data_IF_755023506285
#
_entry.id   IF_755023506285
#
_cell.length_a   1.000
_cell.length_b   1.000
_cell.length_c   1.000
_cell.angle_alpha   90.00
_cell.angle_beta   90.00
_cell.angle_gamma   90.00
#
_symmetry.space_group_name_H-M   'P 1'
#
loop_
_entity.id
_entity.type
_entity.pdbx_description
1 polymer ?
#
# COMPACT_ATOMS: atom_id res chain seq x y z
N UNK A 1 -16.49 -7.57 -4.25
CA UNK A 1 -16.11 -6.62 -3.76
C UNK A 1 -16.20 -5.27 -4.54
N UNK A 2 -15.76 -4.57 -4.56
CA UNK A 2 -16.10 -3.32 -5.38
C UNK A 2 -15.36 -2.98 -6.26
N UNK A 3 -16.00 -3.12 -7.39
CA UNK A 3 -15.44 -3.24 -9.18
C UNK A 3 -15.22 -1.23 -9.26
N UNK A 4 -15.33 -0.39 -8.53
CA UNK A 4 -15.02 1.03 -9.54
C UNK A 4 -15.38 1.98 -7.95
N UNK A 5 -15.20 3.17 -8.23
CA UNK A 5 -15.38 4.59 -7.09
C UNK A 5 -16.90 4.40 -6.94
N UNK A 6 -18.13 3.76 -7.86
CA UNK A 6 -19.23 3.99 -7.47
C UNK A 6 -20.07 2.77 -6.78
N UNK A 7 -19.06 1.97 -6.26
CA UNK A 7 -19.02 0.65 -5.27
C UNK A 7 -20.26 -0.30 -5.94
N UNK A 8 -19.97 -0.60 -7.94
CA UNK A 8 -20.38 -1.32 -8.30
C UNK A 8 -19.99 -2.83 -7.78
N UNK A 9 -20.63 -4.23 -6.98
CA UNK A 9 -20.16 -5.15 -6.77
C UNK A 9 -19.99 -6.28 -7.72
N UNK A 10 -19.35 -7.18 -8.31
CA UNK A 10 -19.80 -8.55 -8.67
C UNK A 10 -19.50 -9.64 -7.78
N UNK A 11 -20.23 -10.87 -7.97
CA UNK A 11 -19.95 -11.83 -7.20
C UNK A 11 -20.68 -13.51 -8.20
N UNK A 12 -20.02 -13.97 -7.57
CA UNK A 12 -20.64 -15.58 -7.95
C UNK A 12 -21.09 -16.11 -6.77
N UNK A 13 -22.39 -17.18 -6.94
CA UNK A 13 -22.96 -18.54 -6.02
C UNK A 13 -22.97 -19.52 -6.41
N UNK A 14 -22.37 -20.61 -5.91
CA UNK A 14 -21.91 -21.93 -6.60
C UNK A 14 -22.72 -22.84 -5.96
N UNK A 15 -23.57 -23.71 -6.56
CA UNK A 15 -24.36 -24.64 -6.02
C UNK A 15 -23.99 -26.17 -6.25
N UNK A 16 -22.72 -26.75 -6.17
CA UNK A 16 -22.47 -27.99 -6.53
C UNK A 16 -23.35 -28.97 -6.00
N UNK A 17 -24.05 -28.99 -4.92
CA UNK A 17 -25.08 -30.32 -4.31
C UNK A 17 -26.35 -30.78 -5.47
N UNK A 18 -26.71 -29.47 -6.17
CA UNK A 18 -27.77 -29.43 -7.34
C UNK A 18 -27.36 -30.38 -8.48
N UNK A 19 -28.77 -31.24 -8.60
CA UNK A 19 -28.56 -31.77 -10.26
C UNK A 19 -29.43 -31.63 -10.77
N UNK A 20 -28.89 -30.85 -12.05
CA UNK A 20 -27.86 -30.25 -12.68
C UNK A 20 -27.32 -29.24 -11.88
N UNK A 21 -25.83 -29.01 -11.50
CA UNK A 21 -25.20 -27.63 -10.88
C UNK A 21 -26.06 -26.46 -11.48
N UNK A 22 -26.20 -25.14 -10.57
CA UNK A 22 -26.39 -24.13 -10.35
C UNK A 22 -25.16 -22.77 -9.99
N UNK A 23 -25.31 -22.06 -11.20
CA UNK A 23 -24.16 -20.83 -10.65
C UNK A 23 -25.05 -19.60 -11.23
N UNK A 24 -24.74 -18.71 -9.79
CA UNK A 24 -25.68 -17.70 -10.12
C UNK A 24 -24.28 -16.16 -10.63
N UNK A 25 -24.28 -15.22 -11.33
CA UNK A 25 -23.19 -14.52 -11.51
C UNK A 25 -24.75 -12.99 -11.37
N UNK A 26 -23.66 -12.30 -10.49
CA UNK A 26 -24.13 -11.17 -10.11
C UNK A 26 -23.82 -9.50 -10.27
N UNK A 27 -24.38 -8.87 -10.37
CA UNK A 27 -23.81 -7.12 -10.18
C UNK A 27 -24.76 -6.67 -8.56
N UNK A 28 -24.33 -6.38 -7.97
CA UNK A 28 -25.08 -5.27 -7.05
C UNK A 28 -24.88 -3.92 -7.44
N UNK A 29 -25.58 -2.84 -7.77
CA UNK A 29 -25.72 -1.46 -8.12
C UNK A 29 -26.50 -1.06 -6.75
N UNK A 30 -25.64 -0.25 -6.26
CA UNK A 30 -26.28 0.98 -5.09
C UNK A 30 -27.19 2.03 -5.79
N UNK A 31 -26.43 2.83 -6.46
CA UNK A 31 -27.71 3.72 -7.30
C UNK A 31 -27.88 2.59 -8.94
N UNK A 32 -28.55 2.71 -9.22
CA UNK A 32 -28.68 1.54 -10.85
C UNK A 32 -29.37 2.92 -11.21
N UNK A 33 -28.00 2.73 -12.76
CA UNK A 33 -28.61 3.53 -14.04
C UNK A 33 -28.01 2.26 -15.35
N UNK A 34 -28.98 3.37 -16.63
CA UNK A 34 -28.63 1.99 -17.39
C UNK A 34 -28.32 2.79 -18.74
N UNK A 35 -27.33 2.40 -19.51
CA UNK A 35 -26.89 2.69 -20.65
C UNK A 35 -27.09 2.27 -22.00
N UNK A 36 -27.15 2.82 -23.35
CA UNK A 36 -27.29 1.66 -24.06
C UNK A 36 -26.00 1.08 -25.02
N UNK A 37 -24.77 1.58 -24.42
CA UNK A 37 -23.68 0.82 -24.74
C UNK A 37 -22.94 -0.04 -23.45
N UNK A 38 -22.86 0.50 -22.57
CA UNK A 38 -21.84 0.10 -21.09
C UNK A 38 -23.11 -0.93 -20.46
N UNK A 39 -24.44 -1.02 -20.81
CA UNK A 39 -24.86 -1.62 -20.05
C UNK A 39 -25.64 -1.09 -18.61
N UNK A 40 -26.39 -1.76 -17.53
CA UNK A 40 -26.52 -1.47 -16.11
C UNK A 40 -25.14 -1.26 -15.50
N UNK A 41 -25.25 -0.08 -14.61
CA UNK A 41 -23.75 0.73 -13.52
C UNK A 41 -24.48 1.35 -12.73
N UNK A 42 -24.05 1.54 -11.80
CA UNK A 42 -23.86 2.27 -10.51
C UNK A 42 -23.38 3.86 -11.01
N UNK A 43 -24.39 4.62 -10.67
CA UNK A 43 -24.46 5.57 -11.43
C UNK A 43 -23.74 6.74 -10.30
N UNK A 44 -23.81 6.32 -8.76
CA UNK A 44 -23.80 7.09 -7.34
C UNK A 44 -23.35 6.24 -6.43
N UNK A 45 -22.09 5.86 -5.77
CA UNK A 45 -21.81 5.00 -4.93
C UNK A 45 -22.63 4.52 -3.90
N UNK A 46 -23.19 5.98 -2.83
CA UNK A 46 -24.54 5.70 -2.32
C UNK A 46 -25.43 5.03 -2.37
N UNK A 47 -26.22 4.25 -1.57
CA UNK A 47 -27.33 3.21 -1.62
C UNK A 47 -28.59 3.82 -2.19
N UNK A 48 -28.99 4.57 -3.21
CA UNK A 48 -29.91 5.27 -3.11
C UNK A 48 -31.15 4.72 -4.14
N UNK A 49 -31.18 3.24 -5.32
CA UNK A 49 -32.02 2.67 -6.10
C UNK A 49 -31.40 1.50 -6.03
N UNK A 50 -30.75 0.57 -5.31
CA UNK A 50 -30.31 -0.99 -4.84
C UNK A 50 -31.18 -1.64 -6.34
N UNK A 51 -30.06 -2.17 -7.03
CA UNK A 51 -30.68 -3.35 -7.98
C UNK A 51 -29.81 -4.01 -7.50
N UNK A 52 -30.38 -5.50 -7.57
CA UNK A 52 -29.69 -7.08 -7.73
C UNK A 52 -29.42 -7.25 -9.18
N UNK A 53 -28.33 -7.22 -10.30
CA UNK A 53 -28.37 -7.87 -11.31
C UNK A 53 -28.27 -8.96 -11.41
N UNK A 54 -28.66 -10.09 -11.70
CA UNK A 54 -27.95 -11.26 -12.09
C UNK A 54 -28.23 -12.30 -13.10
N UNK A 55 -27.25 -13.36 -13.77
CA UNK A 55 -27.87 -14.26 -14.18
C UNK A 55 -27.80 -15.56 -13.66
N UNK A 56 -28.79 -17.16 -14.09
CA UNK A 56 -28.52 -17.92 -13.41
C UNK A 56 -28.06 -18.98 -14.70
N UNK A 57 -27.32 -19.61 -15.07
CA UNK A 57 -26.62 -20.79 -14.96
C UNK A 57 -27.01 -22.12 -14.84
N UNK A 58 -27.20 -23.20 -15.55
CA UNK A 58 -27.25 -24.22 -15.35
C UNK A 58 -26.52 -25.15 -16.16
N UNK A 59 -25.71 -26.41 -15.40
CA UNK A 59 -24.65 -27.41 -16.24
C UNK A 59 -23.44 -27.91 -15.39
N UNK A 60 -22.22 -28.04 -15.27
CA UNK A 60 -21.53 -28.40 -14.87
C UNK A 60 -20.34 -27.14 -14.16
N UNK A 61 -20.37 -26.81 -13.39
CA UNK A 61 -19.56 -25.76 -12.51
C UNK A 61 -17.68 -26.31 -12.92
N UNK A 62 -17.89 -27.34 -13.25
CA UNK A 62 -16.50 -27.94 -12.83
C UNK A 62 -15.91 -27.66 -11.81
N UNK A 63 -16.12 -28.05 -10.63
CA UNK A 63 -16.12 -28.66 -9.12
C UNK A 63 -15.37 -29.63 -8.74
N UNK A 64 -16.03 -30.49 -9.70
CA UNK A 64 -15.94 -31.93 -9.09
C UNK A 64 -14.18 -32.34 -10.08
N UNK A 65 -13.62 -31.12 -10.63
CA UNK A 65 -12.84 -31.70 -11.64
C UNK A 65 -11.55 -31.91 -10.51
N UNK A 66 -11.03 -31.01 -9.52
CA UNK A 66 -9.76 -31.25 -8.95
C UNK A 66 -8.85 -30.04 -9.05
N UNK A 67 -9.67 -29.02 -10.49
CA UNK A 67 -8.80 -28.00 -10.79
C UNK A 67 -9.48 -26.98 -10.09
N UNK A 68 -7.85 -25.77 -9.36
CA UNK A 68 -8.70 -25.02 -8.61
C UNK A 68 -9.45 -23.52 -9.30
N UNK A 69 -10.12 -23.23 -8.92
CA UNK A 69 -10.90 -22.46 -9.65
C UNK A 69 -11.62 -21.19 -8.79
N UNK A 70 -11.88 -19.76 -9.45
CA UNK A 70 -12.32 -18.61 -8.66
C UNK A 70 -13.38 -19.00 -8.08
N UNK A 71 -13.27 -18.44 -6.88
CA UNK A 71 -14.78 -17.89 -5.99
C UNK A 71 -15.48 -17.24 -6.67
N UNK A 72 -15.02 -16.33 -6.98
CA UNK A 72 -15.36 -14.73 -7.71
C UNK A 72 -16.30 -14.74 -8.76
N UNK A 73 -15.93 -15.92 -9.18
CA UNK A 73 -16.43 -15.77 -10.90
C UNK A 73 -16.75 -17.78 -11.10
N UNK A 74 -17.59 -17.62 -12.54
CA UNK A 74 -17.70 -19.03 -13.25
C UNK A 74 -17.74 -19.00 -14.38
N UNK A 75 -16.90 -20.04 -14.95
CA UNK A 75 -17.01 -20.59 -16.23
C UNK A 75 -18.11 -20.99 -16.68
N UNK A 76 -18.89 -20.04 -17.60
CA UNK A 76 -19.84 -20.48 -18.12
C UNK A 76 -19.91 -20.86 -19.76
N UNK A 77 -19.12 -21.48 -19.97
CA UNK A 77 -18.90 -21.60 -21.22
C UNK A 77 -19.56 -23.00 -21.85
N UNK A 78 -19.54 -24.22 -20.92
CA UNK A 78 -20.33 -25.40 -21.39
C UNK A 78 -21.89 -25.14 -20.51
N UNK A 79 -22.15 -24.11 -19.71
CA UNK A 79 -23.37 -24.09 -19.03
C UNK A 79 -24.42 -23.24 -19.77
N UNK A 80 -25.50 -23.64 -19.55
CA UNK A 80 -26.90 -22.91 -20.20
C UNK A 80 -27.38 -21.71 -19.51
N UNK A 81 -27.67 -20.48 -19.85
CA UNK A 81 -28.48 -19.68 -19.14
C UNK A 81 -30.09 -19.77 -19.01
N UNK A 82 -30.56 -20.17 -18.07
CA UNK A 82 -31.34 -19.76 -17.66
C UNK A 82 -32.77 -19.10 -16.86
N UNK A 83 -31.67 -18.19 -16.75
CA UNK A 83 -32.23 -16.88 -16.04
C UNK A 83 -31.56 -15.30 -16.38
N UNK A 84 -32.55 -14.66 -16.19
CA UNK A 84 -31.99 -12.93 -16.25
C UNK A 84 -32.97 -12.00 -15.69
N UNK A 85 -32.19 -11.38 -14.67
CA UNK A 85 -33.28 -11.09 -13.74
C UNK A 85 -32.38 -9.61 -13.47
N UNK A 86 -33.13 -8.23 -13.11
CA UNK A 86 -32.83 -7.56 -11.78
C UNK A 86 -33.62 -7.42 -10.52
N UNK A 87 -33.29 -7.78 -9.70
CA UNK A 87 -34.43 -7.44 -8.25
C UNK A 87 -34.17 -6.16 -7.54
N UNK A 88 -35.57 -5.77 -6.68
CA UNK A 88 -35.51 -5.10 -6.19
C UNK A 88 -35.43 -5.18 -5.06
N UNK A 89 -34.93 -4.84 -3.80
CA UNK A 89 -34.64 -5.38 -2.27
C UNK A 89 -36.31 -5.60 -1.71
N UNK A 90 -36.10 -6.88 -1.31
CA UNK A 90 -37.06 -7.98 -1.34
C UNK A 90 -38.17 -8.46 -2.30
N UNK A 91 -37.39 -8.64 -3.51
CA UNK A 91 -37.61 -9.05 -4.70
C UNK A 91 -37.30 -10.81 -4.44
N UNK A 92 -38.32 -11.80 -4.95
CA UNK A 92 -37.96 -13.06 -4.89
C UNK A 92 -37.85 -13.53 -6.74
N UNK A 93 -37.28 -14.12 -6.93
CA UNK A 93 -37.54 -14.82 -8.42
C UNK A 93 -37.22 -16.30 -8.38
N UNK A 94 -38.36 -16.77 -8.81
CA UNK A 94 -38.21 -18.30 -8.94
C UNK A 94 -38.30 -18.69 -10.34
N UNK A 95 -37.14 -19.63 -10.64
CA UNK A 95 -36.69 -20.50 -11.50
C UNK A 95 -36.59 -21.41 -12.16
N UNK A 96 -37.53 -22.22 -11.56
CA UNK A 96 -38.18 -23.42 -11.28
C UNK A 96 -37.45 -24.44 -10.58
N UNK A 97 -35.68 -24.41 -10.45
CA UNK A 97 -35.42 -25.00 -10.29
C UNK A 97 -34.86 -24.94 -8.35
N UNK A 98 -35.83 -23.65 -7.81
CA UNK A 98 -35.28 -22.73 -6.89
C UNK A 98 -36.11 -21.48 -6.75
N UNK A 99 -35.68 -20.62 -5.69
CA UNK A 99 -35.67 -18.96 -5.67
C UNK A 99 -34.81 -18.75 -5.10
N UNK A 100 -34.85 -17.53 -5.93
CA UNK A 100 -33.41 -15.95 -5.44
C UNK A 100 -34.00 -15.01 -4.73
N UNK A 101 -33.78 -14.64 -3.61
CA UNK A 101 -34.14 -13.10 -2.72
C UNK A 101 -32.93 -12.22 -2.50
N UNK A 102 -33.62 -11.05 -2.96
CA UNK A 102 -32.46 -10.13 -2.75
C UNK A 102 -32.82 -9.37 -1.32
N UNK A 103 -32.20 -9.64 -0.42
CA UNK A 103 -32.82 -9.81 0.73
C UNK A 103 -32.19 -7.98 1.26
N UNK A 104 -30.82 -7.94 1.13
CA UNK A 104 -30.23 -6.54 1.58
C UNK A 104 -28.83 -6.51 0.82
N UNK A 105 -28.04 -5.53 1.84
CA UNK A 105 -26.65 -5.49 1.73
C UNK A 105 -25.67 -5.17 2.78
N UNK A 106 -24.24 -5.63 3.38
CA UNK A 106 -23.87 -5.11 4.47
C UNK A 106 -22.72 -4.22 3.79
N UNK A 107 -22.78 -3.05 4.56
CA UNK A 107 -21.32 -1.95 4.06
C UNK A 107 -20.00 -2.59 4.99
N UNK A 108 -18.98 -2.58 4.17
CA UNK A 108 -17.90 -2.96 4.37
C UNK A 108 -16.95 -1.64 4.16
N UNK A 109 -15.99 -1.43 4.78
CA UNK A 109 -14.64 -0.94 4.68
C UNK A 109 -13.37 -1.18 4.48
N UNK A 110 -12.29 -0.99 3.90
CA UNK A 110 -11.70 -1.93 3.64
C UNK A 110 -10.45 -0.52 4.48
N UNK A 111 -9.48 -0.85 5.73
CA UNK A 111 -8.70 0.38 6.18
C UNK A 111 -7.46 -0.39 6.20
N UNK A 112 -6.72 0.38 5.13
CA UNK A 112 -5.05 0.04 5.59
C UNK A 112 -4.68 0.67 6.49
N UNK A 113 -4.30 0.54 7.23
CA UNK A 113 -3.44 1.14 8.23
C UNK A 113 -1.78 0.63 8.06
N UNK A 114 -1.06 2.00 7.34
CA UNK A 114 0.72 1.49 7.02
C UNK A 114 1.15 2.47 8.47
N UNK A 115 2.04 1.36 9.35
CA UNK A 115 2.78 1.92 9.96
C UNK A 115 3.79 1.63 9.75
N UNK A 116 4.84 2.93 9.96
CA UNK A 116 6.28 3.03 9.23
C UNK A 116 7.32 3.21 10.63
N UNK A 117 7.76 2.79 11.45
CA UNK A 117 8.32 3.06 12.96
C UNK A 117 9.60 3.28 12.27
N UNK A 118 10.19 2.27 11.43
CA UNK A 118 11.61 3.04 10.84
C UNK A 118 11.89 4.07 10.47
N UNK A 119 11.22 5.25 9.88
CA UNK A 119 11.42 6.62 9.33
C UNK A 119 12.39 7.33 10.45
N UNK A 120 11.91 6.91 12.14
CA UNK A 120 12.17 8.32 12.72
C UNK A 120 13.68 7.98 13.26
N UNK A 121 14.56 6.30 12.84
CA UNK A 121 15.52 5.82 12.88
C UNK A 121 16.21 6.06 12.03
N UNK A 122 15.58 5.88 10.86
CA UNK A 122 16.77 6.60 9.34
C UNK A 122 16.60 8.23 9.34
N UNK A 123 15.83 8.59 9.83
CA UNK A 123 16.22 10.34 9.66
C UNK A 123 17.30 10.41 10.71
N UNK A 124 17.33 9.77 12.22
CA UNK A 124 18.43 10.05 13.26
C UNK A 124 19.45 9.62 12.40
N UNK A 125 19.63 7.93 11.95
CA UNK A 125 20.54 7.74 11.37
C UNK A 125 21.21 8.40 10.71
N UNK A 126 20.73 8.95 9.85
CA UNK A 126 21.05 9.60 8.16
C UNK A 126 21.57 11.59 9.01
N UNK A 127 21.00 11.67 9.92
CA UNK A 127 21.35 13.18 10.36
C UNK A 127 22.74 12.82 11.12
N UNK A 128 23.02 11.43 11.74
CA UNK A 128 24.37 11.42 12.70
C UNK A 128 25.51 10.90 11.67
N UNK A 129 25.06 10.73 10.20
CA UNK A 129 26.41 9.77 8.92
C UNK A 129 26.41 11.73 8.59
N UNK A 130 25.32 12.29 8.56
CA UNK A 130 25.98 13.55 8.21
C UNK A 130 26.58 14.56 9.32
N UNK A 131 26.53 14.34 10.13
CA UNK A 131 27.24 15.29 11.30
C UNK A 131 28.74 14.72 11.32
N UNK A 132 28.78 13.09 11.63
CA UNK A 132 29.92 12.57 11.68
C UNK A 132 30.96 12.73 10.52
N UNK A 133 30.31 13.19 9.30
CA UNK A 133 31.00 13.20 7.79
C UNK A 133 31.43 14.71 8.15
N UNK A 134 30.55 15.71 8.85
CA UNK A 134 31.19 17.18 8.85
C UNK A 134 32.53 17.26 9.58
N UNK A 135 32.32 16.26 10.93
CA UNK A 135 33.36 16.66 11.98
C UNK A 135 34.40 15.76 11.25
N UNK A 136 34.70 14.92 11.06
CA UNK A 136 35.87 14.12 10.43
C UNK A 136 36.43 15.12 9.06
N UNK A 137 35.70 15.91 7.84
CA UNK A 137 36.36 16.87 7.29
C UNK A 137 36.21 18.29 8.00
N UNK A 138 35.84 18.97 9.08
CA UNK A 138 36.21 20.20 9.32
C UNK A 138 37.29 20.21 10.74
N UNK A 139 37.81 18.32 11.15
CA UNK A 139 38.24 18.47 12.45
C UNK A 139 39.84 18.90 11.62
N UNK A 140 40.49 19.60 12.44
CA UNK A 140 41.78 19.93 12.18
C UNK A 140 43.01 19.31 12.21
N UNK A 141 43.60 18.25 11.66
CA UNK A 141 44.89 17.94 11.92
C UNK A 141 46.15 18.49 12.10
N UNK A 142 46.18 18.79 13.09
CA UNK A 142 47.74 19.61 13.49
C UNK A 142 48.65 18.68 13.99
N UNK A 143 49.72 18.42 13.50
CA UNK A 143 50.54 18.10 14.65
C UNK A 143 51.93 19.37 15.13
N UNK A 144 52.05 19.53 15.80
CA UNK A 144 52.83 19.81 16.62
C UNK A 144 54.04 19.59 17.54
N UNK A 145 55.35 19.81 17.30
CA UNK A 145 56.54 18.84 18.09
C UNK A 145 57.01 20.00 19.15
N UNK A 146 57.23 19.97 19.98
CA UNK A 146 57.85 20.83 20.82
C UNK A 146 58.95 20.56 21.33
N UNK A 147 60.01 20.71 21.47
CA UNK A 147 61.57 20.14 22.11
C UNK A 147 61.93 21.14 22.91
N UNK A 148 62.06 21.00 24.17
CA UNK A 148 62.68 21.37 25.27
C UNK A 148 63.91 21.34 25.63
N UNK A 149 64.97 22.25 25.16
CA UNK A 149 66.45 22.58 25.33
C UNK A 149 66.58 24.06 26.50
N UNK A 150 68.02 24.46 26.38
CA UNK A 150 68.46 25.28 26.71
C UNK A 150 67.63 26.74 26.28
N UNK A 151 67.06 26.41 24.86
CA UNK A 151 65.96 27.24 24.78
C UNK A 151 64.79 26.19 24.21
N UNK A 152 63.57 26.43 24.33
CA UNK A 152 62.24 25.86 23.87
C UNK A 152 62.02 26.42 22.28
N UNK A 153 61.38 25.06 21.51
CA UNK A 153 61.82 25.08 20.57
C UNK A 153 60.33 24.61 19.54
N UNK A 154 59.36 25.31 18.82
CA UNK A 154 58.41 24.61 18.33
C UNK A 154 58.06 24.42 17.03
N UNK A 155 57.82 23.67 16.36
CA UNK A 155 57.47 23.61 15.07
C UNK A 155 56.03 23.14 14.64
N UNK A 156 55.07 23.56 14.14
CA UNK A 156 53.97 22.84 13.50
C UNK A 156 53.76 22.53 11.99
N UNK A 157 53.14 21.47 11.60
CA UNK A 157 53.05 20.95 10.15
C UNK A 157 51.67 20.88 9.93
N UNK A 158 51.38 21.43 9.54
CA UNK A 158 49.31 21.45 9.05
C UNK A 158 49.72 20.92 8.06
N UNK A 159 49.15 19.50 7.52
CA UNK A 159 48.64 18.42 6.76
C UNK A 159 47.87 18.72 5.23
N UNK A 160 46.99 20.32 5.31
CA UNK A 160 46.35 20.92 5.22
C UNK A 160 46.51 22.61 5.17
N UNK A 161 46.57 22.96 4.41
CA UNK A 161 46.78 24.24 4.28
C UNK A 161 45.64 25.42 4.83
N UNK A 162 45.58 24.78 5.94
CA UNK A 162 43.96 25.68 6.52
C UNK A 162 44.87 26.90 7.10
N UNK A 163 44.36 28.52 7.09
CA UNK A 163 45.51 28.84 7.52
C UNK A 163 44.64 29.11 9.48
N UNK A 164 45.90 29.69 9.76
CA UNK A 164 45.36 30.06 11.76
C UNK A 164 46.72 28.89 12.34
N UNK A 165 47.34 28.11 11.50
CA UNK A 165 48.73 27.62 12.33
C UNK A 165 49.80 28.37 13.00
N UNK A 166 49.89 30.06 12.27
CA UNK A 166 50.90 30.64 12.65
C UNK A 166 50.36 31.15 14.46
N UNK A 167 49.09 31.71 14.05
CA UNK A 167 48.14 32.07 15.35
C UNK A 167 48.04 31.49 16.17
N UNK A 168 48.15 29.89 16.40
CA UNK A 168 48.12 29.18 17.16
C UNK A 168 49.65 28.69 17.77
N UNK A 169 50.43 28.76 17.10
CA UNK A 169 51.60 28.65 17.64
C UNK A 169 52.13 29.88 18.23
N UNK A 170 52.20 31.07 18.10
CA UNK A 170 52.40 32.61 19.08
C UNK A 170 51.75 32.27 20.56
N UNK A 171 50.45 31.50 20.08
CA UNK A 171 50.09 31.60 21.51
C UNK A 171 50.25 30.69 22.28
N UNK A 172 50.44 29.45 21.62
CA UNK A 172 51.16 28.74 22.38
C UNK A 172 53.00 29.01 22.40
N UNK A 173 53.45 29.17 21.87
CA UNK A 173 54.84 30.59 22.65
C UNK A 173 54.49 31.29 23.51
N UNK A 174 53.55 32.22 23.33
CA UNK A 174 53.26 32.92 24.53
C UNK A 174 53.06 32.56 26.07
N UNK A 175 51.54 31.02 26.04
CA UNK A 175 51.96 30.74 26.79
C UNK A 175 52.62 30.44 28.34
N UNK A 176 53.52 29.30 27.04
CA UNK A 176 54.76 28.42 27.52
C UNK A 176 55.70 29.69 28.11
N UNK A 177 55.69 30.99 27.36
CA UNK A 177 56.88 31.93 28.07
C UNK A 177 56.33 32.67 29.43
N UNK A 178 54.71 32.54 29.26
CA UNK A 178 54.43 33.51 29.87
C UNK A 178 54.13 32.64 31.72
N UNK A 179 54.42 31.45 31.46
CA UNK A 179 54.56 30.78 32.80
C UNK A 179 55.58 30.91 33.30
N UNK A 180 56.75 31.79 32.90
CA UNK A 180 57.82 31.77 34.14
C UNK A 180 58.25 33.05 34.30
#
# INVERSE_FOLDING_TARGET
>A
MPQDSNLSSIGAIKVPDMDPQIGFVGSFLPTADRDPVRGGFSSYPEVLDPRLLFSIWKGDLGLDSGVPQSVYRIDTSKMERIGLKALVLNESFDFGEGSITFTGWNSWVNLQIVSDPGKIYSLVGAILAISGLLISLFTRQRRIWVKQGRKTQIAGLSKNEIPGLDEEIKDLVKELTSER
#
